data_IF_454097385224
#
_entry.id   IF_454097385224
#
_cell.length_a   1.000
_cell.length_b   1.000
_cell.length_c   1.000
_cell.angle_alpha   90.00
_cell.angle_beta   90.00
_cell.angle_gamma   90.00
#
_symmetry.space_group_name_H-M   'P 1'
#
loop_
_entity.id
_entity.type
_entity.pdbx_description
1 polymer ?
#
# COMPACT_ATOMS: atom_id res chain seq x y z
N UNK A 1 6.99 8.34 17.35
CA UNK A 1 6.62 6.79 17.35
C UNK A 1 6.16 6.69 18.90
N UNK A 2 5.87 5.09 19.31
CA UNK A 2 5.70 4.90 20.54
C UNK A 2 5.99 3.19 20.97
N UNK A 3 6.29 3.08 21.56
CA UNK A 3 7.43 1.73 22.28
C UNK A 3 7.48 1.41 23.80
N UNK A 4 7.87 0.42 24.20
CA UNK A 4 7.77 0.19 25.54
C UNK A 4 9.50 0.58 25.38
N UNK A 5 9.67 1.20 26.85
CA UNK A 5 11.07 2.07 27.05
C UNK A 5 11.87 0.31 27.09
N UNK A 6 11.76 -0.77 27.75
CA UNK A 6 12.05 -1.94 28.30
C UNK A 6 13.24 -2.59 26.96
N UNK A 7 12.51 -2.11 25.68
CA UNK A 7 12.75 -2.34 24.70
C UNK A 7 14.58 -1.86 23.91
N UNK A 8 14.43 -1.17 24.84
CA UNK A 8 15.49 0.23 24.52
C UNK A 8 16.77 0.29 25.05
N UNK A 9 17.74 -0.38 24.48
CA UNK A 9 19.22 -0.44 25.34
C UNK A 9 20.12 0.55 25.17
N UNK A 10 20.13 0.94 23.73
CA UNK A 10 21.07 2.08 23.38
C UNK A 10 21.44 3.34 24.31
N UNK A 11 22.44 3.15 24.62
CA UNK A 11 23.18 4.43 24.71
C UNK A 11 23.71 5.87 24.13
N UNK A 12 23.80 5.64 22.63
CA UNK A 12 23.83 6.22 22.05
C UNK A 12 22.75 6.36 21.03
N UNK A 13 21.89 8.00 20.68
CA UNK A 13 20.85 7.59 20.32
C UNK A 13 21.09 7.50 18.44
N UNK A 14 20.50 6.34 17.68
CA UNK A 14 20.58 6.25 16.46
C UNK A 14 20.76 7.54 15.08
N UNK A 15 19.92 8.74 15.49
CA UNK A 15 20.10 10.04 15.12
C UNK A 15 20.58 11.24 15.68
N UNK A 16 22.06 11.02 16.50
CA UNK A 16 22.53 12.62 17.39
C UNK A 16 22.57 13.48 16.43
N UNK A 17 22.08 14.81 17.15
CA UNK A 17 21.73 16.31 16.79
C UNK A 17 21.71 16.93 17.93
N UNK A 18 21.30 17.86 17.59
CA UNK A 18 21.32 18.91 18.59
C UNK A 18 19.99 18.86 19.59
N UNK A 19 20.19 19.27 20.97
CA UNK A 19 19.62 18.52 21.77
C UNK A 19 19.67 17.22 22.79
N UNK A 20 20.19 16.34 21.63
CA UNK A 20 20.32 15.15 22.26
C UNK A 20 21.48 14.58 23.01
N UNK A 21 22.49 16.07 23.61
CA UNK A 21 23.25 16.15 24.54
C UNK A 21 23.46 16.94 25.31
N UNK A 22 23.72 16.51 26.56
CA UNK A 22 24.34 17.42 27.80
C UNK A 22 25.03 18.68 27.39
N UNK A 23 26.22 18.06 27.04
CA UNK A 23 27.45 19.10 26.33
C UNK A 23 28.07 18.06 25.13
N UNK A 24 28.93 19.21 24.92
CA UNK A 24 29.67 18.42 23.76
C UNK A 24 30.78 20.08 23.89
N UNK A 25 32.15 19.08 23.46
CA UNK A 25 33.57 20.37 23.50
C UNK A 25 34.40 20.06 22.23
N UNK A 26 35.17 20.74 21.69
CA UNK A 26 36.24 20.77 20.16
C UNK A 26 37.11 19.51 20.21
N UNK A 27 37.18 18.92 21.40
CA UNK A 27 38.08 17.65 21.88
C UNK A 27 37.97 16.31 21.41
N UNK A 28 36.69 16.39 21.29
CA UNK A 28 35.54 15.32 20.42
C UNK A 28 34.91 14.04 22.11
N UNK A 29 34.64 14.89 23.17
CA UNK A 29 34.61 14.59 24.19
C UNK A 29 32.71 15.34 24.01
N UNK A 30 31.49 14.24 24.39
CA UNK A 30 30.04 14.53 24.38
C UNK A 30 29.84 13.45 26.05
N UNK A 31 28.39 14.17 25.86
CA UNK A 31 27.74 13.18 26.81
C UNK A 31 26.00 13.25 26.57
N UNK A 32 25.49 11.97 26.37
CA UNK A 32 24.06 11.70 25.70
C UNK A 32 23.26 12.27 27.05
N UNK A 33 22.31 12.20 26.38
CA UNK A 33 21.28 12.88 27.69
C UNK A 33 20.04 11.68 28.14
N UNK A 34 20.50 11.37 29.23
CA UNK A 34 19.93 10.14 29.93
C UNK A 34 18.34 9.83 29.64
N UNK A 35 17.53 10.80 29.47
CA UNK A 35 15.90 10.25 29.04
C UNK A 35 16.01 10.18 27.77
N UNK A 36 15.40 8.85 27.45
CA UNK A 36 15.36 7.82 26.32
C UNK A 36 14.20 9.14 24.94
N UNK A 37 13.70 9.68 25.67
CA UNK A 37 12.53 10.80 24.17
C UNK A 37 13.62 11.46 24.70
N UNK A 38 14.31 12.64 24.74
CA UNK A 38 14.51 13.74 24.76
C UNK A 38 16.28 13.37 23.70
N UNK A 39 16.63 12.28 24.04
CA UNK A 39 17.85 11.68 23.50
C UNK A 39 17.98 11.07 22.32
N UNK A 40 16.17 10.41 22.19
CA UNK A 40 16.03 10.15 19.92
C UNK A 40 15.63 11.40 19.24
N UNK A 41 15.28 12.14 20.28
CA UNK A 41 14.48 13.44 19.57
C UNK A 41 15.66 14.42 19.10
N UNK A 42 16.73 14.53 18.32
CA UNK A 42 17.31 14.76 17.35
C UNK A 42 17.07 16.47 16.50
N UNK A 43 18.33 17.45 17.09
CA UNK A 43 17.32 18.70 16.47
C UNK A 43 16.34 19.36 16.58
N UNK A 44 15.68 20.48 15.37
CA UNK A 44 14.31 20.80 15.78
C UNK A 44 13.20 20.16 15.59
N UNK A 45 12.45 20.02 16.71
CA UNK A 45 10.96 19.48 16.94
C UNK A 45 10.14 19.50 15.16
N UNK A 46 9.49 18.85 14.63
CA UNK A 46 8.72 19.19 13.41
C UNK A 46 7.43 19.92 13.84
N UNK A 47 7.30 20.94 14.22
CA UNK A 47 5.59 21.80 14.95
C UNK A 47 4.76 21.56 14.43
N UNK A 48 5.03 21.56 12.79
CA UNK A 48 3.74 21.84 11.93
C UNK A 48 3.00 20.33 11.62
N UNK A 49 4.09 19.17 11.87
CA UNK A 49 3.67 17.45 11.34
C UNK A 49 3.26 17.29 12.62
N UNK A 50 3.94 17.81 13.58
CA UNK A 50 3.00 17.30 15.48
C UNK A 50 1.70 18.29 14.95
N UNK A 51 1.16 19.13 14.90
CA UNK A 51 -0.01 19.99 14.93
C UNK A 51 -0.90 19.46 14.25
N UNK A 52 -0.69 18.78 12.63
CA UNK A 52 -1.29 18.35 11.93
C UNK A 52 -1.78 16.99 12.33
N UNK A 53 -0.79 16.12 12.13
CA UNK A 53 -1.19 15.26 13.31
C UNK A 53 -2.22 15.22 14.69
N UNK A 54 -2.14 16.05 15.22
CA UNK A 54 -2.92 16.64 16.74
C UNK A 54 -4.50 16.72 15.71
N UNK A 55 -4.78 17.59 14.69
CA UNK A 55 -5.94 17.73 13.90
C UNK A 55 -6.28 16.23 13.38
N UNK A 56 -5.41 15.12 12.55
CA UNK A 56 -6.19 14.22 12.18
C UNK A 56 -6.26 13.51 13.26
N UNK A 57 -6.23 13.20 14.63
CA UNK A 57 -6.74 12.66 15.62
C UNK A 57 -8.17 13.08 15.91
N UNK A 58 -8.00 14.34 16.23
CA UNK A 58 -9.28 15.12 16.71
C UNK A 58 -10.46 14.88 15.54
N UNK A 59 -10.08 14.83 14.06
CA UNK A 59 -11.21 14.45 13.18
C UNK A 59 -11.39 13.51 13.17
N UNK A 60 -10.19 12.18 13.36
CA UNK A 60 -11.05 10.67 13.94
C UNK A 60 -12.11 10.97 14.94
N UNK A 61 -11.59 11.40 16.03
CA UNK A 61 -12.37 11.38 17.33
C UNK A 61 -13.94 11.94 17.40
N UNK A 62 -13.88 13.16 16.57
CA UNK A 62 -14.88 13.62 15.98
C UNK A 62 -16.21 12.91 15.31
N UNK A 63 -15.72 11.89 14.27
CA UNK A 63 -15.94 10.87 13.40
C UNK A 63 -16.38 9.96 14.26
N UNK A 64 -16.33 9.49 15.26
CA UNK A 64 -16.39 8.83 16.06
C UNK A 64 -16.06 7.26 15.66
N UNK A 65 -15.44 6.56 16.12
CA UNK A 65 -14.60 4.97 15.73
C UNK A 65 -15.56 4.56 15.69
N UNK A 66 -16.79 3.97 16.38
CA UNK A 66 -17.53 3.13 16.59
C UNK A 66 -18.61 3.62 15.13
N UNK A 67 -18.52 4.32 14.83
CA UNK A 67 -19.37 5.05 13.74
C UNK A 67 -18.76 4.68 12.18
N UNK A 68 -17.13 4.65 12.41
CA UNK A 68 -16.29 4.38 11.35
C UNK A 68 -16.51 2.79 10.88
N UNK A 69 -16.39 2.31 12.10
CA UNK A 69 -16.49 0.69 12.19
C UNK A 69 -17.28 -0.05 11.56
N UNK A 70 -18.79 0.72 12.02
CA UNK A 70 -20.17 0.46 11.72
C UNK A 70 -20.38 0.65 9.95
N UNK A 71 -19.57 1.47 9.25
CA UNK A 71 -19.68 1.86 7.94
C UNK A 71 -18.82 1.14 7.52
N UNK A 72 -17.88 0.99 7.83
CA UNK A 72 -16.55 0.09 7.04
C UNK A 72 -17.45 -1.59 7.00
N UNK A 73 -17.93 -2.03 7.95
CA UNK A 73 -18.54 -2.99 8.08
C UNK A 73 -20.02 -2.90 6.84
N UNK A 74 -20.29 -1.93 6.80
CA UNK A 74 -21.67 -2.32 5.93
C UNK A 74 -20.99 -2.06 4.36
N UNK A 75 -19.60 -1.48 4.23
CA UNK A 75 -19.38 -1.33 2.66
C UNK A 75 -18.96 -2.77 2.57
N UNK A 76 -17.86 -3.06 3.37
CA UNK A 76 -17.46 -4.68 3.33
C UNK A 76 -18.64 -5.48 2.62
N UNK A 77 -20.14 -5.70 3.52
CA UNK A 77 -20.76 -6.69 3.37
C UNK A 77 -21.35 -6.02 2.03
N UNK A 78 -21.81 -5.09 2.00
CA UNK A 78 -21.99 -4.32 -0.05
C UNK A 78 -20.71 -5.09 -1.08
N UNK A 79 -19.23 -4.83 -0.67
CA UNK A 79 -18.30 -5.40 -1.59
C UNK A 79 -18.33 -6.96 -1.42
N UNK A 80 -18.44 -8.19 -0.19
CA UNK A 80 -18.12 -9.30 -0.44
C UNK A 80 -19.76 -9.86 -1.35
N UNK A 81 -20.99 -9.17 -0.89
CA UNK A 81 -22.25 -9.73 -1.71
C UNK A 81 -22.07 -9.32 -3.23
N UNK A 82 -21.74 -8.59 -3.28
CA UNK A 82 -20.96 -8.38 -5.30
C UNK A 82 -20.26 -9.04 -5.84
N UNK A 83 -19.07 -9.10 -4.92
CA UNK A 83 -17.76 -9.81 -5.58
C UNK A 83 -17.95 -11.13 -5.24
N UNK A 84 -18.28 -11.96 -4.31
CA UNK A 84 -17.68 -12.94 -3.66
C UNK A 84 -17.85 -14.70 -4.79
N UNK A 85 -19.09 -14.26 -5.50
CA UNK A 85 -19.49 -15.08 -6.30
C UNK A 85 -18.98 -14.77 -7.84
N UNK A 86 -18.31 -13.99 -7.78
CA UNK A 86 -17.89 -13.89 -9.01
C UNK A 86 -17.08 -14.86 -9.78
N UNK A 87 -17.13 -15.66 -10.97
CA UNK A 87 -16.14 -16.41 -11.05
C UNK A 87 -15.02 -15.76 -11.89
N UNK A 88 -13.69 -16.73 -11.51
CA UNK A 88 -12.60 -16.10 -11.46
C UNK A 88 -12.08 -15.01 -11.19
N UNK A 89 -13.00 -14.56 -9.91
CA UNK A 89 -12.63 -13.49 -9.28
C UNK A 89 -12.26 -14.08 -7.61
N UNK A 90 -10.84 -14.10 -7.17
CA UNK A 90 -10.57 -14.98 -6.09
C UNK A 90 -10.20 -13.76 -4.81
N UNK A 91 -11.35 -13.71 -3.84
CA UNK A 91 -10.95 -12.58 -2.46
C UNK A 91 -10.04 -13.48 -1.55
N UNK A 92 -9.03 -12.89 -1.27
CA UNK A 92 -7.69 -13.49 -0.12
C UNK A 92 -8.68 -13.55 0.84
N UNK A 93 -8.46 -14.70 1.90
CA UNK A 93 -8.59 -15.00 3.29
C UNK A 93 -10.40 -14.89 3.05
N UNK A 94 -11.62 -14.97 1.91
CA UNK A 94 -12.63 -14.82 1.89
C UNK A 94 -13.60 -15.12 2.73
N UNK A 95 -13.31 -16.11 3.89
CA UNK A 95 -14.11 -16.68 5.00
C UNK A 95 -13.87 -15.67 6.09
N UNK A 96 -12.87 -14.83 6.12
CA UNK A 96 -13.01 -13.45 7.03
C UNK A 96 -13.59 -12.53 6.32
N UNK A 97 -14.83 -12.50 6.80
CA UNK A 97 -15.29 -10.75 6.31
C UNK A 97 -15.49 -9.78 7.21
N UNK A 98 -15.28 -10.37 8.69
CA UNK A 98 -14.75 -9.40 9.61
C UNK A 98 -13.50 -8.85 9.36
N UNK A 99 -13.08 -7.91 8.78
CA UNK A 99 -12.38 -7.26 8.96
C UNK A 99 -12.00 -5.91 8.23
N UNK A 100 -10.87 -4.78 8.13
CA UNK A 100 -11.12 -3.44 8.66
C UNK A 100 -11.22 -3.23 6.78
N UNK A 101 -11.70 -2.15 6.14
CA UNK A 101 -11.48 -2.06 5.30
C UNK A 101 -10.73 -1.98 3.98
N UNK A 102 -9.98 -2.90 3.87
CA UNK A 102 -9.25 -4.03 2.82
C UNK A 102 -9.64 -4.84 1.95
N UNK A 103 -9.53 -4.87 1.16
CA UNK A 103 -10.07 -5.90 0.41
C UNK A 103 -9.03 -6.39 -0.42
N UNK A 104 -8.21 -7.69 -0.75
CA UNK A 104 -7.40 -8.12 -1.41
C UNK A 104 -7.66 -8.98 -2.30
N UNK A 105 -7.20 -9.15 -3.41
CA UNK A 105 -8.04 -10.13 -4.60
C UNK A 105 -7.05 -10.19 -5.79
N UNK A 106 -7.66 -11.47 -6.81
CA UNK A 106 -6.89 -11.55 -7.44
C UNK A 106 -7.73 -12.32 -9.25
N UNK A 107 -8.08 -11.89 -10.19
CA UNK A 107 -8.17 -12.60 -11.13
C UNK A 107 -7.29 -13.15 -11.89
N UNK A 108 -8.08 -14.44 -12.67
CA UNK A 108 -7.61 -15.75 -13.11
C UNK A 108 -6.70 -15.47 -14.25
N UNK A 109 -5.79 -15.66 -14.70
CA UNK A 109 -5.40 -15.28 -15.84
C UNK A 109 -5.02 -13.84 -16.49
N UNK A 110 -5.16 -13.01 -15.07
CA UNK A 110 -4.37 -11.65 -15.24
C UNK A 110 -3.46 -11.77 -14.42
N UNK A 111 -2.11 -10.65 -14.58
CA UNK A 111 -1.20 -10.36 -13.94
C UNK A 111 -2.18 -8.95 -13.55
N UNK A 112 -1.17 -9.12 -11.88
CA UNK A 112 -1.83 -8.07 -10.76
C UNK A 112 -1.33 -7.04 -11.18
N UNK A 113 -0.30 -6.26 -11.75
CA UNK A 113 -0.06 -4.79 -12.40
C UNK A 113 -0.93 -4.96 -13.57
N UNK A 114 -0.92 -5.62 -14.27
CA UNK A 114 -1.96 -5.07 -15.71
C UNK A 114 -3.28 -5.03 -14.92
N UNK A 115 -4.32 -6.01 -13.69
CA UNK A 115 -5.18 -5.46 -13.69
C UNK A 115 -5.68 -3.81 -12.78
N UNK A 116 -4.25 -3.62 -12.19
CA UNK A 116 -4.09 -2.31 -11.05
C UNK A 116 -3.82 -0.98 -12.58
N UNK A 117 -3.60 -1.13 -13.31
CA UNK A 117 -3.40 -0.34 -14.95
C UNK A 117 -4.66 0.03 -15.15
N UNK A 118 -5.56 -1.66 -15.42
CA UNK A 118 -6.80 -1.50 -16.55
C UNK A 118 -7.77 -0.93 -15.21
N UNK A 119 -7.51 -0.97 -14.17
CA UNK A 119 -8.75 -0.37 -13.51
C UNK A 119 -8.90 1.77 -13.62
N UNK A 120 -7.11 1.84 -13.33
CA UNK A 120 -6.83 2.99 -13.22
C UNK A 120 -7.07 3.53 -14.59
N UNK A 121 -7.32 2.69 -16.18
CA UNK A 121 -7.42 3.52 -17.18
C UNK A 121 -8.44 3.24 -17.69
N UNK A 122 -9.43 2.46 -17.23
CA UNK A 122 -10.80 2.40 -17.59
C UNK A 122 -11.65 2.78 -17.23
N UNK A 123 -11.64 2.79 -15.19
CA UNK A 123 -12.32 3.28 -14.39
C UNK A 123 -11.90 4.65 -13.61
N UNK A 124 -10.85 5.09 -13.63
CA UNK A 124 -10.30 6.31 -13.11
C UNK A 124 -9.71 5.80 -11.41
N UNK A 125 -9.67 4.48 -11.26
CA UNK A 125 -9.83 3.49 -9.73
C UNK A 125 -8.68 2.95 -9.79
N UNK A 126 -7.93 3.89 -8.30
CA UNK A 126 -6.42 3.99 -7.87
C UNK A 126 -6.40 2.60 -6.74
N UNK A 127 -5.93 1.57 -7.51
CA UNK A 127 -5.55 0.14 -6.63
C UNK A 127 -3.93 -0.45 -6.29
N UNK A 128 -3.32 -1.10 -5.36
CA UNK A 128 -2.38 -0.93 -4.93
C UNK A 128 -2.00 -2.95 -5.70
N UNK A 129 -0.93 -3.11 -6.60
CA UNK A 129 -0.79 -4.50 -6.82
C UNK A 129 0.56 -5.01 -5.88
N UNK A 130 0.78 -6.00 -5.94
CA UNK A 130 2.08 -6.75 -5.76
C UNK A 130 1.33 -7.42 -4.39
N UNK A 131 2.65 -8.01 -3.67
CA UNK A 131 2.46 -8.96 -1.60
C UNK A 131 2.44 -7.75 -1.15
N UNK A 132 2.31 -7.05 -1.33
CA UNK A 132 2.79 -5.48 -0.38
C UNK A 132 3.17 -5.58 0.87
N UNK A 133 4.81 -5.86 1.11
CA UNK A 133 5.64 -6.82 1.35
C UNK A 133 5.40 -7.46 2.31
N UNK A 134 4.63 -8.27 1.88
CA UNK A 134 4.11 -9.34 3.13
C UNK A 134 4.70 -11.17 2.02
N UNK A 135 5.76 -11.35 1.44
CA UNK A 135 6.13 -11.90 0.65
C UNK A 135 5.89 -13.40 1.30
N UNK A 136 6.15 -14.09 2.43
CA UNK A 136 5.86 -15.01 3.18
C UNK A 136 4.84 -15.28 3.76
N UNK A 137 4.02 -14.32 4.10
CA UNK A 137 2.67 -14.57 4.04
C UNK A 137 1.93 -14.88 2.54
N UNK A 138 2.24 -14.21 2.21
CA UNK A 138 1.76 -13.94 0.40
C UNK A 138 1.69 -15.59 -0.38
N UNK A 139 3.17 -16.09 0.02
CA UNK A 139 3.61 -17.59 0.29
C UNK A 139 2.41 -18.22 0.58
N UNK A 140 1.82 -18.02 1.52
CA UNK A 140 0.48 -19.34 2.44
C UNK A 140 -0.52 -18.62 1.76
N UNK A 141 -0.83 -17.57 1.15
CA UNK A 141 -2.25 -16.90 0.99
C UNK A 141 -2.47 -17.40 -0.88
N UNK A 142 -1.34 -17.53 -1.36
CA UNK A 142 -1.54 -18.29 -2.81
C UNK A 142 -0.87 -19.45 -2.86
N UNK A 143 -1.05 -20.46 -1.75
CA UNK A 143 -0.36 -21.09 -1.75
C UNK A 143 0.70 -22.00 -2.61
N UNK A 144 1.98 -21.10 -2.54
CA UNK A 144 2.70 -21.46 -3.05
C UNK A 144 3.93 -21.84 -2.30
N UNK A 145 3.95 -23.78 -2.95
CA UNK A 145 4.94 -24.26 -2.20
C UNK A 145 6.37 -24.33 -2.39
N UNK A 146 7.40 -25.13 -1.67
CA UNK A 146 8.58 -24.70 -1.89
C UNK A 146 9.27 -25.15 -3.39
N UNK A 147 8.59 -26.06 -3.74
CA UNK A 147 9.59 -26.05 -5.33
C UNK A 147 8.89 -25.43 -6.42
N UNK A 148 7.87 -24.73 -6.47
CA UNK A 148 7.44 -23.51 -6.99
C UNK A 148 8.16 -21.97 -6.38
N UNK A 149 8.15 -21.93 -5.11
CA UNK A 149 9.18 -20.99 -4.84
C UNK A 149 10.36 -20.96 -5.17
N UNK A 150 11.11 -21.88 -5.21
CA UNK A 150 12.35 -21.84 -5.88
C UNK A 150 12.70 -21.70 -7.41
N UNK A 151 11.69 -21.95 -7.56
CA UNK A 151 11.85 -21.58 -9.11
C UNK A 151 11.26 -20.06 -9.55
N UNK A 152 10.31 -19.49 -8.85
CA UNK A 152 10.05 -18.06 -8.82
C UNK A 152 11.56 -16.89 -8.14
N UNK A 153 12.05 -17.48 -7.58
CA UNK A 153 13.23 -16.62 -6.71
C UNK A 153 14.32 -17.01 -7.86
N UNK A 154 14.12 -18.17 -8.97
CA UNK A 154 15.22 -17.91 -10.09
C UNK A 154 15.15 -17.38 -11.17
N UNK A 155 14.33 -17.51 -11.50
CA UNK A 155 13.23 -16.06 -12.40
C UNK A 155 13.59 -14.78 -12.21
N UNK A 156 13.13 -14.53 -10.68
CA UNK A 156 13.56 -12.84 -10.29
C UNK A 156 14.65 -12.65 -10.16
N UNK A 157 15.70 -13.28 -9.38
CA UNK A 157 17.16 -13.33 -9.24
C UNK A 157 17.81 -12.88 -10.90
N UNK A 158 17.20 -13.51 -11.73
CA UNK A 158 17.66 -13.44 -13.70
C UNK A 158 17.16 -12.56 -14.06
N UNK A 159 16.00 -11.56 -13.38
CA UNK A 159 15.24 -9.96 -13.87
C UNK A 159 14.42 -10.41 -14.61
N UNK A 160 13.58 -11.68 -14.56
CA UNK A 160 12.37 -12.22 -14.97
C UNK A 160 11.30 -12.04 -14.04
N UNK A 161 10.69 -10.77 -13.92
CA UNK A 161 9.39 -10.72 -12.93
C UNK A 161 7.68 -11.21 -13.65
N UNK A 162 8.22 -11.79 -14.41
CA UNK A 162 7.14 -12.21 -15.17
C UNK A 162 5.51 -13.20 -14.02
N UNK A 163 6.23 -14.17 -13.57
CA UNK A 163 5.64 -14.95 -12.74
C UNK A 163 5.67 -14.35 -11.36
N UNK A 164 6.27 -13.17 -11.04
CA UNK A 164 6.17 -12.66 -9.42
C UNK A 164 4.68 -13.20 -8.81
N UNK A 165 4.43 -13.27 -7.74
CA UNK A 165 3.23 -13.53 -7.31
C UNK A 165 2.88 -12.05 -6.76
N UNK A 166 1.77 -11.81 -6.94
CA UNK A 166 1.18 -10.51 -5.73
C UNK A 166 -0.43 -10.56 -6.42
N UNK A 167 -1.27 -9.94 -5.80
CA UNK A 167 -2.33 -9.61 -5.84
C UNK A 167 -2.68 -7.99 -5.79
N UNK A 168 -4.10 -7.77 -6.06
CA UNK A 168 -4.68 -6.43 -6.32
C UNK A 168 -5.27 -5.94 -4.53
N UNK A 169 -4.81 -4.78 -4.02
CA UNK A 169 -5.41 -4.48 -2.65
C UNK A 169 -6.02 -3.10 -3.52
N UNK A 170 -7.69 -3.77 -2.78
CA UNK A 170 -8.05 -2.19 -2.78
C UNK A 170 -8.25 -1.79 -1.43
N UNK A 171 -8.60 -0.36 -0.70
CA UNK A 171 -8.71 0.18 0.41
C UNK A 171 -10.27 0.96 0.32
N UNK A 172 -10.95 0.84 0.75
CA UNK A 172 -12.16 1.65 1.26
C UNK A 172 -11.98 2.78 2.49
N UNK A 173 -12.86 3.81 2.40
CA UNK A 173 -13.10 4.72 3.21
C UNK A 173 -14.40 4.96 4.05
N UNK A 174 -14.54 5.18 5.10
CA UNK A 174 -16.22 5.21 5.46
C UNK A 174 -16.57 6.29 5.32
N UNK A 175 -16.30 7.20 4.47
CA UNK A 175 -16.82 8.06 3.77
C UNK A 175 -17.12 8.28 2.66
N UNK A 176 -17.23 7.29 1.88
CA UNK A 176 -17.51 6.43 0.89
C UNK A 176 -19.16 6.47 0.70
N UNK A 177 -19.84 6.59 -0.33
CA UNK A 177 -20.95 6.18 -0.38
C UNK A 177 -20.91 4.80 -0.94
N UNK A 178 -22.61 3.85 -0.68
CA UNK A 178 -22.98 2.71 -1.14
C UNK A 178 -22.72 2.64 -2.95
N UNK A 179 -23.29 3.96 -3.77
CA UNK A 179 -23.00 4.28 -4.68
C UNK A 179 -21.92 4.17 -5.25
N UNK A 180 -21.01 4.88 -5.04
CA UNK A 180 -19.05 4.62 -5.16
C UNK A 180 -18.81 3.57 -4.97
N UNK A 181 -18.91 2.32 -4.02
CA UNK A 181 -18.89 0.92 -3.83
C UNK A 181 -19.69 0.08 -4.71
N UNK A 182 -20.49 0.18 -4.97
CA UNK A 182 -20.86 -0.38 -6.05
C UNK A 182 -20.60 -0.03 -7.68
N UNK A 183 -19.91 0.92 -7.56
CA UNK A 183 -19.63 1.35 -9.12
C UNK A 183 -17.60 0.96 -9.16
N UNK A 184 -17.61 0.83 -8.07
CA UNK A 184 -16.18 0.05 -8.27
C UNK A 184 -16.17 -1.50 -8.08
N UNK A 185 -17.45 -2.21 -7.55
CA UNK A 185 -17.97 -3.76 -7.66
C UNK A 185 -17.97 -3.79 -9.37
N UNK A 186 -18.38 -2.97 -9.81
CA UNK A 186 -19.08 -3.37 -10.82
C UNK A 186 -17.70 -3.04 -12.37
N UNK A 187 -16.71 -2.11 -11.89
CA UNK A 187 -15.67 -1.96 -12.21
C UNK A 187 -14.79 -3.37 -12.59
N UNK A 188 -14.95 -4.06 -11.04
CA UNK A 188 -13.89 -4.95 -10.99
C UNK A 188 -14.76 -6.36 -11.71
N UNK A 189 -15.84 -6.51 -11.91
CA UNK A 189 -16.84 -7.51 -12.62
C UNK A 189 -16.46 -7.17 -14.14
N UNK A 190 -16.18 -5.60 -14.71
CA UNK A 190 -15.91 -5.76 -15.85
C UNK A 190 -14.38 -5.94 -16.02
N UNK A 191 -13.30 -5.76 -14.85
CA UNK A 191 -12.20 -6.16 -15.70
C UNK A 191 -12.21 -7.59 -15.40
N UNK A 192 -12.66 -8.40 -14.72
CA UNK A 192 -12.87 -9.93 -14.81
C UNK A 192 -13.47 -10.42 -16.47
N UNK A 193 -14.46 -9.97 -17.03
CA UNK A 193 -14.99 -9.95 -18.13
C UNK A 193 -14.14 -9.91 -19.16
N UNK A 194 -13.62 -8.63 -19.47
CA UNK A 194 -12.78 -7.69 -20.44
C UNK A 194 -11.29 -8.06 -20.67
N UNK A 195 -10.67 -8.57 -19.15
CA UNK A 195 -9.07 -8.11 -19.06
C UNK A 195 -8.48 -9.26 -20.28
N UNK A 196 -8.64 -10.36 -20.73
CA UNK A 196 -8.24 -10.77 -21.69
C UNK A 196 -8.28 -9.79 -23.41
N UNK A 197 -9.58 -8.64 -23.24
CA UNK A 197 -9.40 -8.02 -25.02
C UNK A 197 -8.56 -7.00 -24.62
N UNK A 198 -8.79 -6.28 -23.42
CA UNK A 198 -8.00 -5.11 -22.92
C UNK A 198 -6.16 -4.51 -22.62
N UNK A 199 -6.02 -6.54 -22.45
CA UNK A 199 -4.59 -6.52 -22.06
C UNK A 199 -3.98 -6.45 -23.66
N UNK A 200 -4.57 -6.51 -24.86
CA UNK A 200 -3.87 -6.84 -26.17
C UNK A 200 -3.46 -5.21 -26.56
N UNK A 201 -3.65 -3.98 -25.83
CA UNK A 201 -3.63 -2.93 -25.98
C UNK A 201 -2.24 -2.40 -25.09
N UNK A 202 -1.96 -3.38 -24.01
CA UNK A 202 -0.26 -3.25 -23.22
C UNK A 202 0.48 -4.41 -23.92
N UNK A 203 1.77 -3.02 -23.68
CA UNK A 203 3.16 -3.81 -23.63
C UNK A 203 3.45 -4.39 -22.01
N UNK A 204 4.39 -5.08 -22.02
CA UNK A 204 5.21 -5.44 -20.47
C UNK A 204 6.65 -5.32 -20.55
N UNK A 205 7.17 -4.98 -19.63
CA UNK A 205 8.36 -5.13 -19.33
C UNK A 205 8.46 -6.02 -18.14
N UNK A 206 9.17 -6.89 -18.47
CA UNK A 206 9.65 -7.97 -17.77
C UNK A 206 10.59 -7.11 -15.96
N UNK A 207 11.56 -6.43 -16.81
CA UNK A 207 12.58 -6.32 -15.69
C UNK A 207 12.01 -5.07 -14.92
N UNK A 208 11.10 -4.28 -15.06
CA UNK A 208 10.43 -3.74 -14.27
C UNK A 208 8.84 -3.88 -13.52
N UNK A 209 8.79 -5.23 -13.96
CA UNK A 209 7.25 -5.43 -13.77
C UNK A 209 6.16 -4.57 -14.12
N UNK A 210 6.06 -3.63 -15.17
CA UNK A 210 5.70 -2.50 -15.47
C UNK A 210 4.29 -2.82 -16.48
N UNK A 211 3.12 -2.55 -16.92
CA UNK A 211 2.22 -2.50 -18.11
C UNK A 211 2.48 -1.09 -18.99
N UNK A 212 2.74 -0.69 -20.32
CA UNK A 212 2.29 0.49 -20.40
C UNK A 212 0.86 0.46 -21.96
N UNK A 213 0.16 1.13 -21.87
CA UNK A 213 -0.67 1.35 -22.91
C UNK A 213 0.53 1.58 -24.42
N UNK A 214 -0.02 0.69 -25.45
CA UNK A 214 0.82 1.03 -26.27
C UNK A 214 0.85 2.27 -27.05
N UNK A 215 -0.36 3.43 -26.76
CA UNK A 215 -0.04 4.79 -27.24
C UNK A 215 0.16 5.65 -26.15
N UNK A 216 0.58 5.05 -25.27
CA UNK A 216 1.05 5.83 -24.09
C UNK A 216 2.15 7.04 -24.38
N UNK A 217 1.92 7.82 -24.10
CA UNK A 217 2.69 9.39 -24.51
C UNK A 217 3.56 9.83 -22.72
N UNK A 218 4.42 9.92 -22.74
CA UNK A 218 5.43 9.79 -20.94
C UNK A 218 5.19 11.48 -21.30
N UNK A 219 4.58 12.34 -20.98
CA UNK A 219 4.93 14.17 -20.80
C UNK A 219 4.93 14.31 -19.44
N UNK A 220 5.38 13.28 -18.26
CA UNK A 220 5.83 13.65 -16.71
C UNK A 220 6.82 14.24 -17.03
N UNK A 221 8.35 14.65 -17.82
CA UNK A 221 9.17 15.24 -17.41
C UNK A 221 8.40 16.77 -17.92
N UNK A 222 7.77 16.86 -19.18
CA UNK A 222 7.65 17.97 -19.62
C UNK A 222 6.51 18.74 -18.60
N UNK A 223 5.79 18.16 -18.11
CA UNK A 223 4.73 18.52 -17.53
C UNK A 223 5.15 19.13 -15.97
N UNK A 224 5.93 18.49 -15.20
CA UNK A 224 6.99 18.88 -14.36
C UNK A 224 7.52 20.03 -14.54
N UNK A 225 8.53 20.16 -15.76
CA UNK A 225 8.84 21.40 -15.75
C UNK A 225 8.52 22.56 -16.17
N UNK A 226 7.18 22.32 -16.44
CA UNK A 226 6.24 23.45 -16.88
C UNK A 226 5.58 24.02 -15.38
N UNK A 227 5.45 23.17 -14.22
CA UNK A 227 5.07 23.60 -12.73
C UNK A 227 6.16 24.53 -12.46
N UNK A 228 7.62 24.76 -13.09
CA UNK A 228 8.47 25.51 -12.46
C UNK A 228 8.70 26.87 -13.38
N UNK A 229 8.16 27.22 -14.43
CA UNK A 229 8.25 27.80 -14.97
C UNK A 229 7.44 29.24 -14.57
N UNK A 230 7.88 30.25 -14.18
CA UNK A 230 7.29 31.27 -13.67
C UNK A 230 7.11 32.28 -14.34
#
# INVERSE_FOLDING_TARGET
>A
MIFNARLYDNRVPDNPGGGTVKWTNPWKEHEFIDNIEDREDGGTPPFLQTIRTALCIQLKEKMGIEKILQREKQLLTLIFNELQTVEGLHILANEHQHRLGVVSFYVENLHFNLGVKLLNDHFGIQVRGGCSCAGTYGHYLLEVNESVSKLLTEQITNGDLTNKPGWIRMSIHPTMTNAEVLDICKAIKSLVENHAVWSKNYNYDVTTNEFRHRHFEDKTESDVSAWFEL
#
